data_IF_448506211965
#
_entry.id   IF_448506211965
#
_cell.length_a   1.000
_cell.length_b   1.000
_cell.length_c   1.000
_cell.angle_alpha   90.00
_cell.angle_beta   90.00
_cell.angle_gamma   90.00
#
_symmetry.space_group_name_H-M   'P 1'
#
loop_
_entity.id
_entity.type
_entity.pdbx_description
1 polymer ?
#
# COMPACT_ATOMS: atom_id res chain seq x y z
N UNK A 1 -14.35 5.99 9.70
CA UNK A 1 -13.07 5.74 8.51
C UNK A 1 -12.34 6.27 9.76
N UNK A 2 -12.42 7.37 10.56
CA UNK A 2 -11.49 7.52 11.72
C UNK A 2 -10.89 6.35 13.09
N UNK A 3 -11.51 5.42 12.51
CA UNK A 3 -11.38 4.39 13.22
C UNK A 3 -10.21 3.43 13.37
N UNK A 4 -10.05 3.41 12.07
CA UNK A 4 -8.93 2.24 11.03
C UNK A 4 -7.92 2.96 10.86
N UNK A 5 -7.96 4.38 11.13
CA UNK A 5 -6.81 5.19 11.14
C UNK A 5 -6.08 5.19 13.06
N UNK A 6 -6.98 4.97 14.00
CA UNK A 6 -6.51 5.09 15.08
C UNK A 6 -5.97 3.76 15.44
N UNK A 7 -6.23 2.72 14.89
CA UNK A 7 -5.86 1.24 15.11
C UNK A 7 -4.57 1.08 14.56
N UNK A 8 -4.19 1.76 13.38
CA UNK A 8 -3.19 1.71 12.41
C UNK A 8 -1.68 2.36 13.80
N UNK A 9 -2.34 3.51 13.71
CA UNK A 9 -1.36 4.35 15.18
C UNK A 9 -1.23 3.93 16.18
N UNK A 10 -2.27 2.68 16.48
CA UNK A 10 -2.21 1.90 17.86
C UNK A 10 -1.15 0.27 17.53
N UNK A 11 -0.97 0.61 16.52
CA UNK A 11 -0.31 -0.99 16.23
C UNK A 11 1.09 -0.34 16.23
N UNK A 12 1.11 0.59 15.59
CA UNK A 12 2.75 1.56 15.66
C UNK A 12 3.38 1.78 16.59
N UNK A 13 2.82 2.56 17.94
CA UNK A 13 3.02 3.00 19.41
C UNK A 13 2.84 1.77 19.78
N UNK A 14 2.50 0.30 19.67
CA UNK A 14 3.20 -0.70 20.94
C UNK A 14 4.38 -1.15 20.17
N UNK A 15 4.93 -1.01 18.84
CA UNK A 15 6.00 -1.80 18.34
C UNK A 15 7.40 -0.52 18.87
N UNK A 16 6.61 0.93 18.92
CA UNK A 16 7.91 2.24 19.33
C UNK A 16 8.13 1.75 20.39
N UNK A 17 8.62 1.20 21.76
CA UNK A 17 8.83 0.58 23.09
C UNK A 17 9.83 0.07 22.82
N UNK A 18 10.76 0.03 22.10
CA UNK A 18 11.98 -0.16 21.80
C UNK A 18 13.02 0.68 21.19
N UNK A 19 12.88 1.96 20.99
CA UNK A 19 13.83 2.61 19.71
C UNK A 19 14.22 4.42 20.62
N UNK A 20 13.77 4.10 21.79
CA UNK A 20 14.10 5.86 22.14
C UNK A 20 14.69 5.97 23.50
N UNK A 21 16.23 6.04 22.88
CA UNK A 21 17.44 6.58 23.82
C UNK A 21 18.87 7.12 22.87
N UNK A 22 18.92 8.16 22.02
CA UNK A 22 19.71 9.03 22.29
C UNK A 22 19.88 10.11 21.62
N UNK A 23 19.45 11.53 22.09
CA UNK A 23 19.94 12.70 21.64
C UNK A 23 20.77 12.91 22.80
N UNK A 24 22.32 12.97 22.59
CA UNK A 24 22.98 13.80 23.55
C UNK A 24 24.41 13.88 22.50
N UNK A 25 24.72 12.96 21.30
CA UNK A 25 25.68 13.19 20.50
C UNK A 25 25.72 14.27 18.87
N UNK A 26 25.28 15.35 19.26
CA UNK A 26 25.12 16.08 18.24
C UNK A 26 26.20 17.51 18.44
N UNK A 27 27.24 17.16 19.25
CA UNK A 27 27.99 18.44 19.53
C UNK A 27 29.59 18.11 19.24
N UNK A 28 30.46 17.56 18.86
CA UNK A 28 31.94 17.03 18.98
C UNK A 28 32.31 16.22 18.08
N UNK A 29 32.06 16.16 16.88
CA UNK A 29 32.57 15.70 15.27
C UNK A 29 32.82 16.43 14.30
N UNK A 30 33.02 17.98 14.36
CA UNK A 30 33.25 18.95 13.24
C UNK A 30 34.48 20.07 13.59
N UNK A 31 35.30 19.29 14.18
CA UNK A 31 36.69 19.65 14.09
C UNK A 31 38.19 19.11 14.24
N UNK A 32 37.92 17.84 12.90
CA UNK A 32 39.24 17.15 12.84
C UNK A 32 39.21 16.45 11.75
N UNK A 33 40.07 16.66 10.43
CA UNK A 33 40.33 16.53 9.41
C UNK A 33 40.37 17.27 8.02
N UNK A 34 40.76 18.59 7.64
CA UNK A 34 41.13 18.99 6.70
C UNK A 34 42.59 19.32 6.55
N UNK A 35 43.18 18.04 6.32
CA UNK A 35 44.61 18.21 5.97
C UNK A 35 45.14 16.71 5.59
N UNK A 36 45.23 16.00 4.86
CA UNK A 36 45.84 15.07 3.99
C UNK A 36 45.62 14.42 2.03
N UNK A 37 45.72 15.68 0.97
CA UNK A 37 45.29 15.25 0.07
C UNK A 37 45.89 13.61 -0.60
N UNK A 38 45.62 13.88 -1.85
CA UNK A 38 46.12 12.49 -3.26
C UNK A 38 45.42 11.33 -2.23
N UNK A 39 45.07 10.36 -3.24
CA UNK A 39 45.41 10.14 -4.47
C UNK A 39 44.10 9.33 -5.42
N UNK A 40 43.94 9.27 -6.34
CA UNK A 40 43.10 8.92 -7.67
C UNK A 40 43.06 7.29 -7.34
N UNK A 41 41.77 6.28 -7.31
CA UNK A 41 41.40 5.01 -7.87
C UNK A 41 40.08 4.53 -7.63
N UNK A 42 39.11 4.77 -8.79
CA UNK A 42 38.98 3.74 -9.79
C UNK A 42 38.29 2.80 -8.64
N UNK A 43 36.84 2.46 -9.17
CA UNK A 43 35.80 1.72 -8.54
C UNK A 43 34.46 1.91 -9.00
N UNK A 44 33.98 1.47 -10.21
CA UNK A 44 32.82 0.57 -10.21
C UNK A 44 31.81 1.14 -10.16
N UNK A 45 30.74 2.16 -10.86
CA UNK A 45 29.42 1.91 -10.79
C UNK A 45 28.97 1.42 -10.89
N UNK A 46 27.93 0.60 -9.71
CA UNK A 46 27.28 -0.02 -10.00
C UNK A 46 25.93 -0.42 -10.97
N UNK A 47 25.56 -0.85 -12.08
CA UNK A 47 25.12 -0.78 -13.02
C UNK A 47 23.27 -1.33 -12.45
N UNK A 48 22.50 -0.40 -12.17
CA UNK A 48 21.12 -0.79 -12.16
C UNK A 48 20.51 -1.31 -13.36
N UNK A 49 20.52 -2.51 -13.06
CA UNK A 49 20.00 -3.63 -14.28
C UNK A 49 18.05 -3.16 -14.31
N UNK A 50 18.43 -2.67 -15.80
CA UNK A 50 17.69 -1.89 -16.41
C UNK A 50 16.21 -3.69 -16.65
N UNK A 51 16.62 -4.51 -16.89
CA UNK A 51 16.13 -5.88 -16.92
C UNK A 51 14.91 -5.65 -16.13
N UNK A 52 14.58 -5.81 -14.71
CA UNK A 52 13.47 -5.21 -13.87
C UNK A 52 12.32 -4.48 -14.59
N UNK A 53 12.51 -3.20 -15.69
CA UNK A 53 11.71 -2.22 -15.70
C UNK A 53 10.78 -2.97 -17.35
N UNK A 54 11.39 -3.98 -17.85
CA UNK A 54 10.95 -4.89 -18.93
C UNK A 54 9.65 -5.86 -18.69
N UNK A 55 9.49 -6.25 -17.38
CA UNK A 55 8.67 -7.42 -17.28
C UNK A 55 7.82 -6.89 -16.34
N UNK A 56 7.36 -6.10 -16.56
CA UNK A 56 6.08 -4.92 -15.72
C UNK A 56 5.50 -4.67 -17.61
N UNK A 57 5.64 -4.94 -18.66
CA UNK A 57 4.74 -4.49 -19.69
C UNK A 57 4.37 -5.93 -20.63
N UNK A 58 3.92 -6.55 -20.36
CA UNK A 58 2.97 -8.60 -20.50
C UNK A 58 2.39 -8.95 -19.47
N UNK A 59 1.09 -7.97 -18.94
CA UNK A 59 0.20 -8.85 -18.51
C UNK A 59 -0.88 -8.64 -19.60
N UNK A 60 -0.83 -8.20 -20.95
CA UNK A 60 -1.95 -8.25 -21.99
C UNK A 60 -1.78 -9.90 -22.68
N UNK A 61 -1.83 -10.97 -22.22
CA UNK A 61 -2.25 -11.94 -22.96
C UNK A 61 -1.73 -13.31 -21.90
N UNK A 62 -2.49 -13.60 -20.68
CA UNK A 62 -2.84 -15.02 -20.61
C UNK A 62 -4.05 -14.92 -19.60
N UNK A 63 -4.50 -15.74 -20.00
CA UNK A 63 -6.00 -16.36 -19.32
C UNK A 63 -5.99 -17.44 -18.07
N UNK A 64 -4.62 -17.38 -18.11
CA UNK A 64 -4.05 -18.29 -16.61
C UNK A 64 -3.74 -17.48 -15.43
N UNK A 65 -3.78 -16.33 -15.58
CA UNK A 65 -3.14 -15.15 -13.95
C UNK A 65 -3.80 -15.39 -12.59
N UNK A 66 -5.61 -15.89 -13.57
CA UNK A 66 -6.27 -15.87 -12.07
C UNK A 66 -5.54 -16.96 -11.09
N UNK A 67 -5.06 -17.92 -11.63
CA UNK A 67 -4.44 -18.66 -10.45
C UNK A 67 -2.77 -18.96 -10.34
N UNK A 68 -2.47 -17.73 -10.75
CA UNK A 68 -0.98 -17.04 -10.74
C UNK A 68 -0.66 -17.30 -8.90
N UNK A 69 0.39 -18.09 -8.03
CA UNK A 69 0.76 -17.80 -7.02
C UNK A 69 0.98 -16.27 -6.68
N UNK A 70 -0.18 -15.59 -5.74
CA UNK A 70 0.39 -14.32 -5.32
C UNK A 70 1.93 -13.84 -5.33
N UNK A 71 2.15 -12.46 -5.08
CA UNK A 71 3.52 -11.99 -4.81
C UNK A 71 3.38 -12.01 -3.47
N UNK A 72 4.51 -11.74 -2.49
CA UNK A 72 4.62 -11.33 -1.13
C UNK A 72 3.85 -10.42 -1.07
N UNK A 73 3.69 -9.32 -1.45
CA UNK A 73 3.63 -7.99 -1.24
C UNK A 73 1.61 -8.41 -0.98
N UNK A 74 0.95 -9.00 -1.97
CA UNK A 74 -0.43 -9.24 -2.48
C UNK A 74 -0.49 -10.25 -1.29
N UNK A 75 0.19 -11.10 -1.24
CA UNK A 75 -0.09 -12.32 -0.41
C UNK A 75 -0.27 -11.56 1.28
N UNK A 76 1.28 -10.63 1.68
CA UNK A 76 0.99 -10.00 2.79
C UNK A 76 -0.40 -9.78 3.49
N UNK A 77 -0.25 -8.61 1.98
CA UNK A 77 -1.79 -7.35 2.06
C UNK A 77 -3.05 -8.45 2.52
N UNK A 78 -3.01 -9.21 1.86
CA UNK A 78 -4.16 -10.27 1.82
C UNK A 78 -4.42 -11.08 3.18
N UNK A 79 -3.21 -11.46 3.73
CA UNK A 79 -2.94 -12.13 5.06
C UNK A 79 -3.20 -11.04 5.91
N UNK A 80 -2.76 -9.73 5.97
CA UNK A 80 -3.20 -8.66 7.30
C UNK A 80 -4.60 -8.46 6.95
N UNK A 81 -5.54 -8.31 5.69
CA UNK A 81 -6.91 -8.33 6.07
C UNK A 81 -7.60 -9.30 6.24
N UNK A 82 -6.72 -10.61 6.06
CA UNK A 82 -8.18 -11.41 6.52
C UNK A 82 -7.75 -11.62 8.50
N UNK A 83 -6.72 -11.44 8.64
CA UNK A 83 -6.29 -11.40 10.03
C UNK A 83 -7.30 -10.12 10.66
N UNK A 84 -7.56 -9.19 10.38
CA UNK A 84 -8.11 -8.07 10.80
C UNK A 84 -10.01 -8.39 10.73
N UNK A 85 -10.46 -9.40 9.58
CA UNK A 85 -11.40 -9.41 9.64
C UNK A 85 -11.78 -10.81 10.81
N UNK A 86 -10.98 -11.88 11.06
CA UNK A 86 -11.08 -12.91 12.34
C UNK A 86 -11.45 -12.08 13.17
N UNK A 87 -11.17 -10.71 13.50
CA UNK A 87 -11.54 -10.35 15.13
C UNK A 87 -13.05 -9.45 14.93
N UNK A 88 -14.01 -9.87 15.54
CA UNK A 88 -14.92 -9.27 15.57
C UNK A 88 -15.11 -7.88 16.42
N UNK A 89 -15.65 -6.73 16.29
CA UNK A 89 -15.20 -5.55 16.72
C UNK A 89 -16.77 -4.43 17.00
N UNK A 90 -16.44 -4.10 18.05
CA UNK A 90 -17.75 -2.79 18.07
C UNK A 90 -17.57 -1.51 17.37
N UNK A 91 -18.68 -1.61 16.74
CA UNK A 91 -18.70 -0.37 15.67
C UNK A 91 -19.68 0.89 16.27
N UNK A 92 -19.23 1.44 17.21
CA UNK A 92 -19.69 2.72 17.66
C UNK A 92 -21.46 2.43 18.25
N UNK A 93 -22.07 3.15 17.55
CA UNK A 93 -23.83 3.42 17.41
C UNK A 93 -24.36 1.62 16.68
N UNK A 94 -23.37 1.15 15.48
CA UNK A 94 -23.36 0.14 15.02
C UNK A 94 -23.62 -1.19 15.60
N UNK A 95 -23.22 -1.20 16.87
CA UNK A 95 -23.35 -2.51 18.40
C UNK A 95 -21.70 -3.71 17.88
N UNK A 96 -22.06 -4.69 18.24
CA UNK A 96 -21.11 -5.23 17.82
C UNK A 96 -21.11 -5.99 16.63
N UNK A 97 -19.98 -5.90 16.20
CA UNK A 97 -19.63 -6.60 14.39
C UNK A 97 -19.08 -7.92 14.61
N UNK A 98 -19.72 -9.55 14.35
CA UNK A 98 -19.04 -10.67 14.64
C UNK A 98 -17.78 -10.63 13.55
N UNK A 99 -17.06 -11.14 13.99
CA UNK A 99 -16.06 -12.04 12.73
C UNK A 99 -16.40 -11.92 11.25
N UNK A 100 -15.64 -11.78 10.20
CA UNK A 100 -15.96 -12.39 8.84
C UNK A 100 -15.62 -13.47 8.18
N UNK A 101 -16.05 -13.42 7.49
CA UNK A 101 -15.13 -14.60 6.29
C UNK A 101 -13.86 -14.38 5.71
N UNK A 102 -12.61 -14.95 5.59
CA UNK A 102 -11.58 -14.82 5.12
C UNK A 102 -11.83 -14.14 3.25
N UNK A 103 -11.14 -13.06 2.90
CA UNK A 103 -11.37 -12.44 1.32
C UNK A 103 -10.33 -13.56 0.50
N UNK A 104 -10.60 -13.88 -0.80
CA UNK A 104 -9.84 -13.90 -1.67
C UNK A 104 -9.13 -13.05 -2.43
N UNK A 105 -8.17 -12.80 -2.85
CA UNK A 105 -7.59 -11.98 -3.85
C UNK A 105 -8.79 -11.95 -5.17
N UNK A 106 -8.49 -11.09 -5.67
CA UNK A 106 -9.26 -10.72 -7.17
C UNK A 106 -8.72 -9.86 -8.31
N UNK A 107 -8.12 -10.48 -9.39
CA UNK A 107 -7.36 -9.28 -10.05
C UNK A 107 -7.72 -8.20 -10.97
N UNK A 108 -9.80 -8.79 -10.79
CA UNK A 108 -10.25 -7.64 -11.68
C UNK A 108 -10.30 -6.39 -10.37
N UNK A 109 -10.58 -6.71 -9.76
CA UNK A 109 -10.95 -5.70 -8.28
C UNK A 109 -9.33 -5.01 -7.79
N UNK A 110 -8.08 -5.73 -8.28
CA UNK A 110 -7.16 -5.07 -7.96
C UNK A 110 -6.88 -4.42 -9.08
N UNK A 111 -6.99 -4.19 -10.61
CA UNK A 111 -6.91 -3.92 -11.86
C UNK A 111 -8.24 -2.62 -11.22
N UNK A 112 -9.31 -2.63 -10.89
CA UNK A 112 -10.21 -1.29 -10.87
C UNK A 112 -9.72 -1.06 -9.94
N UNK A 113 -9.11 -1.08 -9.10
CA UNK A 113 -8.23 -0.26 -7.63
C UNK A 113 -6.75 0.54 -8.19
N UNK A 114 -6.41 0.03 -8.90
CA UNK A 114 -5.11 1.22 -9.64
C UNK A 114 -5.56 1.87 -10.38
N UNK A 115 -6.34 1.44 -11.15
CA UNK A 115 -7.14 2.22 -12.26
C UNK A 115 -7.50 3.92 -11.55
N UNK A 116 -8.16 3.36 -10.21
CA UNK A 116 -9.03 4.85 -9.86
C UNK A 116 -7.63 5.42 -8.87
N UNK A 117 -6.61 4.89 -8.33
CA UNK A 117 -5.60 5.55 -7.98
C UNK A 117 -4.89 6.45 -8.84
N UNK A 118 -4.60 5.63 -10.10
CA UNK A 118 -4.11 6.51 -10.83
C UNK A 118 -4.75 7.79 -11.63
N UNK A 119 -5.92 7.66 -12.00
CA UNK A 119 -7.26 8.35 -11.97
C UNK A 119 -7.09 9.60 -11.08
N UNK A 120 -7.15 9.25 -9.87
CA UNK A 120 -7.48 10.05 -8.69
C UNK A 120 -5.92 11.00 -8.64
N UNK A 121 -4.62 10.23 -8.85
CA UNK A 121 -3.31 11.20 -8.64
C UNK A 121 -3.42 12.59 -10.06
N UNK A 122 -3.87 11.92 -11.37
CA UNK A 122 -3.68 12.47 -12.63
C UNK A 122 -5.00 13.89 -12.62
N UNK A 123 -6.18 13.32 -11.76
CA UNK A 123 -7.05 14.17 -11.48
C UNK A 123 -7.05 15.13 -10.69
N UNK A 124 -5.99 14.76 -9.70
CA UNK A 124 -5.51 15.80 -8.41
C UNK A 124 -6.80 15.58 -7.46
N UNK A 125 -6.99 14.74 -6.96
CA UNK A 125 -8.51 14.59 -5.99
C UNK A 125 -8.15 13.18 -5.55
N UNK A 126 -9.40 13.48 -4.23
CA UNK A 126 -9.28 12.05 -3.21
C UNK A 126 -10.66 12.10 -2.92
N UNK A 127 -11.50 11.18 -3.71
CA UNK A 127 -13.02 11.12 -3.64
C UNK A 127 -13.23 9.34 -3.86
N UNK A 128 -14.69 9.08 -2.75
CA UNK A 128 -15.27 7.54 -3.59
C UNK A 128 -15.74 7.91 -5.08
N UNK A 129 -16.00 9.23 -5.30
CA UNK A 129 -16.50 9.43 -6.76
C UNK A 129 -15.71 10.03 -7.15
N UNK A 130 -15.51 9.87 -8.53
CA UNK A 130 -14.96 10.76 -9.52
C UNK A 130 -15.55 12.01 -9.54
N UNK A 131 -15.25 13.16 -9.24
CA UNK A 131 -15.95 15.15 -9.40
C UNK A 131 -16.49 15.12 -10.68
N UNK A 132 -15.49 14.57 -11.81
CA UNK A 132 -16.57 15.02 -13.21
C UNK A 132 -17.27 13.96 -13.81
N UNK A 133 -16.89 12.85 -13.67
CA UNK A 133 -18.17 11.56 -14.00
C UNK A 133 -18.99 11.18 -13.15
N UNK A 134 -18.85 11.57 -12.18
CA UNK A 134 -19.57 11.19 -11.12
C UNK A 134 -19.73 9.82 -10.41
N UNK A 135 -18.56 8.56 -11.33
CA UNK A 135 -19.01 7.21 -11.09
C UNK A 135 -18.25 6.86 -9.79
N UNK A 136 -18.90 5.80 -8.99
CA UNK A 136 -18.88 5.49 -8.07
C UNK A 136 -17.69 4.62 -8.25
N UNK A 137 -17.45 3.39 -7.25
CA UNK A 137 -16.28 2.65 -6.62
C UNK A 137 -17.72 1.00 -7.96
N UNK A 138 -18.81 1.06 -7.91
CA UNK A 138 -19.24 -0.14 -8.26
C UNK A 138 -19.39 0.06 -9.79
N UNK A 139 -19.29 1.31 -10.00
CA UNK A 139 -19.55 1.75 -11.78
C UNK A 139 -18.16 1.19 -12.26
N UNK A 140 -17.23 1.86 -11.32
CA UNK A 140 -15.31 1.08 -12.02
C UNK A 140 -15.54 -0.18 -12.00
N UNK A 141 -15.47 -1.47 -10.71
CA UNK A 141 -15.65 -2.65 -10.70
C UNK A 141 -16.09 -3.20 -11.57
N UNK A 142 -17.45 -2.34 -12.01
CA UNK A 142 -18.91 -3.21 -13.32
C UNK A 142 -17.45 -2.88 -14.67
N UNK A 143 -17.05 -1.77 -14.41
CA UNK A 143 -16.55 -1.33 -16.14
C UNK A 143 -15.17 -2.36 -16.44
N UNK A 144 -14.45 -3.04 -15.39
CA UNK A 144 -13.66 -4.33 -15.48
C UNK A 144 -14.79 -5.45 -16.05
N UNK A 145 -15.40 -5.39 -15.73
CA UNK A 145 -16.31 -6.94 -15.70
C UNK A 145 -16.51 -7.62 -14.84
N UNK A 146 -16.14 -7.19 -13.53
CA UNK A 146 -16.88 -7.93 -12.11
C UNK A 146 -17.96 -8.03 -11.51
N UNK A 147 -18.37 -8.90 -11.42
CA UNK A 147 -19.76 -8.91 -11.11
C UNK A 147 -20.22 -8.95 -9.04
N UNK A 148 -20.47 -7.88 -9.14
CA UNK A 148 -20.76 -7.76 -7.83
C UNK A 148 -22.34 -7.92 -7.25
N UNK A 149 -22.95 -7.97 -6.02
CA UNK A 149 -24.10 -8.05 -5.17
C UNK A 149 -23.91 -6.45 -4.15
N UNK A 150 -22.81 -6.55 -3.58
CA UNK A 150 -22.51 -5.62 -2.75
C UNK A 150 -20.82 -4.88 -2.92
N UNK A 151 -20.82 -3.70 -2.42
CA UNK A 151 -19.41 -3.12 -2.50
C UNK A 151 -19.62 -2.46 -1.48
N UNK A 152 -17.60 -2.09 -0.91
CA UNK A 152 -17.15 -1.41 -0.13
C UNK A 152 -15.69 -0.60 -0.62
N UNK A 153 -15.31 0.61 -0.30
CA UNK A 153 -14.41 0.73 -0.95
C UNK A 153 -13.66 1.55 0.54
N UNK A 154 -12.05 1.38 0.77
CA UNK A 154 -10.95 2.28 1.54
C UNK A 154 -10.46 2.90 0.72
N UNK A 155 -10.11 4.17 0.54
CA UNK A 155 -9.49 5.28 0.22
C UNK A 155 -8.55 5.34 1.29
N UNK A 156 -7.12 5.94 0.74
CA UNK A 156 -5.98 6.34 1.72
C UNK A 156 -4.59 7.43 0.94
N UNK A 157 -4.49 8.40 1.67
CA UNK A 157 -2.97 8.66 1.10
C UNK A 157 -2.52 9.64 2.10
N UNK A 158 -1.35 10.11 1.84
CA UNK A 158 -0.65 10.62 2.70
C UNK A 158 0.51 9.51 3.35
N UNK A 159 0.49 8.59 3.22
CA UNK A 159 1.39 7.50 3.42
C UNK A 159 2.75 7.71 3.16
N UNK A 160 3.66 8.17 3.12
CA UNK A 160 4.93 8.49 2.20
C UNK A 160 6.00 8.83 3.28
#
# INVERSE_FOLDING_TARGET
MEWIMKRVREIRSRNALLLDSWPILAVLTLLATILSGCDLAGGEGGQLDQRVLSESRDLTTDANIENAPLDDYRQRLLNLINQARAEGRTCGEYGYMPPAPPLTWNTLLETSASNTVDEMAAGNYFSHNNPTTGENAGNRIAAVGYRYIQWGENLEAGYG
#
